data_IF_493466650134
#
_entry.id   IF_493466650134
#
_cell.length_a   1.000
_cell.length_b   1.000
_cell.length_c   1.000
_cell.angle_alpha   90.00
_cell.angle_beta   90.00
_cell.angle_gamma   90.00
#
_symmetry.space_group_name_H-M   'P 1'
#
loop_
_entity.id
_entity.type
_entity.pdbx_description
1 polymer ?
#
# COMPACT_ATOMS: atom_id res chain seq x y z
N UNK A 1 12.34 40.70 -30.18
CA UNK A 1 11.28 39.40 -30.52
C UNK A 1 10.75 38.59 -29.34
N UNK A 2 9.91 38.44 -29.16
CA UNK A 2 9.08 37.36 -28.34
C UNK A 2 9.52 36.32 -28.86
N UNK A 3 10.08 35.63 -27.65
CA UNK A 3 9.87 33.84 -27.55
C UNK A 3 8.72 33.63 -27.17
N UNK A 4 7.60 32.60 -28.37
CA UNK A 4 6.40 32.12 -27.86
C UNK A 4 6.67 30.65 -27.45
N UNK A 5 6.26 30.25 -26.31
CA UNK A 5 5.58 29.00 -25.81
C UNK A 5 6.73 27.87 -25.99
N UNK A 6 6.86 27.40 -24.86
CA UNK A 6 7.45 26.43 -24.63
C UNK A 6 6.46 25.58 -23.84
N UNK A 7 5.62 26.22 -23.69
CA UNK A 7 4.21 25.94 -22.13
C UNK A 7 3.35 24.77 -23.05
N UNK A 8 3.05 24.40 -24.52
CA UNK A 8 2.54 23.33 -24.89
C UNK A 8 3.63 21.80 -24.61
N UNK A 9 4.21 21.57 -24.65
CA UNK A 9 5.10 20.67 -24.07
C UNK A 9 5.45 20.24 -22.74
N UNK A 10 5.83 21.08 -22.13
CA UNK A 10 5.85 21.27 -20.29
C UNK A 10 4.32 20.68 -19.88
N UNK A 11 3.14 21.72 -20.33
CA UNK A 11 1.82 21.17 -20.27
C UNK A 11 1.87 19.70 -20.28
N UNK A 12 2.17 19.06 -21.66
CA UNK A 12 1.82 18.09 -22.40
C UNK A 12 2.66 16.81 -21.38
N UNK A 13 3.99 16.95 -20.82
CA UNK A 13 4.65 16.21 -19.65
C UNK A 13 3.72 16.28 -18.73
N UNK A 14 3.62 17.24 -17.94
CA UNK A 14 2.54 17.50 -16.61
C UNK A 14 1.28 16.76 -17.18
N UNK A 15 0.41 16.81 -17.90
CA UNK A 15 -0.64 16.24 -17.99
C UNK A 15 -0.62 14.69 -18.32
N UNK A 16 0.73 13.95 -18.34
CA UNK A 16 0.90 13.14 -18.58
C UNK A 16 1.90 12.75 -17.38
N UNK A 17 2.20 13.06 -16.54
CA UNK A 17 2.60 13.19 -15.11
C UNK A 17 1.84 12.66 -13.82
N UNK A 18 0.49 13.82 -14.17
CA UNK A 18 -0.61 13.59 -13.37
C UNK A 18 -1.53 13.04 -13.56
N UNK A 19 -1.48 12.30 -15.07
CA UNK A 19 -2.57 11.29 -15.21
C UNK A 19 -1.85 9.61 -14.68
N UNK A 20 -0.60 9.80 -14.84
CA UNK A 20 0.28 8.43 -14.24
C UNK A 20 0.12 8.23 -12.83
N UNK A 21 0.23 9.19 -12.26
CA UNK A 21 -0.08 9.60 -10.78
C UNK A 21 -0.95 9.15 -10.13
N UNK A 22 -2.28 9.74 -10.81
CA UNK A 22 -3.30 9.45 -10.70
C UNK A 22 -3.54 8.13 -10.81
N UNK A 23 -3.65 7.38 -11.82
CA UNK A 23 -3.27 5.51 -11.90
C UNK A 23 -2.33 4.79 -10.97
N UNK A 24 -1.80 5.24 -10.42
CA UNK A 24 -0.78 4.62 -9.41
C UNK A 24 -0.99 4.48 -8.13
N UNK A 25 -2.06 5.83 -7.46
CA UNK A 25 -2.94 6.04 -6.19
C UNK A 25 -4.29 5.12 -6.24
N UNK A 26 -4.41 4.98 -7.58
CA UNK A 26 -5.78 4.20 -8.04
C UNK A 26 -4.99 2.97 -7.77
N UNK A 27 -4.48 2.57 -8.12
CA UNK A 27 -4.38 0.94 -7.97
C UNK A 27 -3.27 0.87 -6.84
N UNK A 28 -2.91 1.36 -6.36
CA UNK A 28 -2.42 1.27 -4.26
C UNK A 28 -3.80 1.17 -3.90
N UNK A 29 -4.27 2.15 -4.17
CA UNK A 29 -5.78 1.90 -3.18
C UNK A 29 -6.31 0.84 -3.07
N UNK A 30 -6.99 0.48 -4.38
CA UNK A 30 -7.28 -0.80 -4.66
C UNK A 30 -6.38 -2.03 -3.36
N UNK A 31 -5.20 -1.83 -4.01
CA UNK A 31 -3.74 -2.83 -3.21
C UNK A 31 -4.44 -2.79 -2.11
N UNK A 32 -4.49 -1.89 -0.65
CA UNK A 32 -4.73 -1.81 0.06
C UNK A 32 -5.93 -2.75 0.46
N UNK A 33 -7.63 -1.52 0.21
CA UNK A 33 -7.91 -2.00 -0.07
C UNK A 33 -8.70 -3.98 -0.14
N UNK A 34 -8.01 -4.40 -1.03
CA UNK A 34 -7.97 -6.10 -1.46
C UNK A 34 -7.04 -6.87 0.00
N UNK A 35 -6.02 -5.95 -0.05
CA UNK A 35 -4.69 -6.61 0.53
C UNK A 35 -4.44 -6.42 1.80
N UNK A 36 -4.85 -5.73 2.82
CA UNK A 36 -4.82 -5.23 4.32
C UNK A 36 -4.48 -6.24 5.11
N UNK A 37 -5.71 -6.82 5.10
CA UNK A 37 -5.53 -8.41 5.78
C UNK A 37 -4.33 -9.20 5.75
N UNK A 38 -3.98 -9.39 4.38
CA UNK A 38 -2.91 -10.50 4.12
C UNK A 38 -1.31 -9.66 4.44
N UNK A 39 -1.40 -8.36 3.99
CA UNK A 39 -0.45 -7.65 4.58
C UNK A 39 -0.08 -7.75 6.32
N UNK A 40 -1.38 -7.33 7.18
CA UNK A 40 -0.99 -7.56 8.18
C UNK A 40 -1.02 -8.80 8.79
N UNK A 41 -1.61 -9.74 8.15
CA UNK A 41 -1.33 -11.41 8.74
C UNK A 41 0.34 -11.34 8.39
N UNK A 42 1.09 -11.36 7.30
CA UNK A 42 2.27 -11.56 7.12
C UNK A 42 3.24 -10.76 8.03
N UNK A 43 3.34 -9.77 8.20
CA UNK A 43 3.81 -8.48 8.66
C UNK A 43 4.26 -8.96 9.92
N UNK A 44 2.60 -9.18 11.06
CA UNK A 44 3.01 -9.22 12.31
C UNK A 44 3.52 -10.90 12.36
N UNK A 45 3.22 -11.75 11.86
CA UNK A 45 4.39 -12.88 12.02
C UNK A 45 5.86 -12.86 11.82
N UNK A 46 6.23 -12.19 10.59
CA UNK A 46 7.43 -11.88 10.41
C UNK A 46 8.46 -11.09 11.19
N UNK A 47 7.90 -9.99 12.11
CA UNK A 47 8.30 -9.08 13.06
C UNK A 47 8.58 -9.64 13.71
N UNK A 48 7.53 -10.50 14.66
CA UNK A 48 8.01 -12.08 15.75
C UNK A 48 9.25 -12.87 15.26
N UNK A 49 9.17 -13.20 14.22
CA UNK A 49 9.64 -14.59 13.50
C UNK A 49 11.37 -14.07 13.43
N UNK A 50 11.56 -12.89 13.00
CA UNK A 50 12.95 -12.42 12.95
C UNK A 50 13.42 -11.62 13.72
N UNK A 51 12.44 -11.57 14.92
CA UNK A 51 13.10 -10.67 16.34
C UNK A 51 13.17 -9.41 15.78
N UNK A 52 12.43 -8.61 15.37
CA UNK A 52 12.60 -7.81 15.13
C UNK A 52 11.15 -6.62 16.37
N UNK A 53 10.60 -7.60 17.09
CA UNK A 53 9.73 -7.14 18.03
C UNK A 53 9.74 -8.17 19.31
N UNK A 54 9.75 -7.80 19.99
CA UNK A 54 9.94 -8.79 21.08
C UNK A 54 8.96 -8.66 22.15
N UNK A 55 7.94 -9.58 22.47
CA UNK A 55 6.66 -8.99 23.58
C UNK A 55 6.63 -10.54 24.08
N UNK A 56 5.28 -10.21 25.24
CA UNK A 56 4.88 -11.41 25.75
C UNK A 56 3.72 -11.38 25.24
N UNK A 57 3.18 -10.61 24.28
CA UNK A 57 1.62 -10.47 24.20
C UNK A 57 1.51 -10.26 22.78
N UNK A 58 1.57 -11.68 21.57
CA UNK A 58 1.74 -11.49 20.31
C UNK A 58 0.61 -10.95 19.86
N UNK A 59 -0.24 -11.13 20.52
CA UNK A 59 -1.97 -10.54 19.88
C UNK A 59 -2.03 -8.49 20.35
N UNK A 60 -1.18 -8.24 21.10
CA UNK A 60 -1.25 -6.90 21.32
C UNK A 60 -0.18 -6.35 20.02
N UNK A 61 0.68 -6.82 19.51
CA UNK A 61 1.45 -6.44 18.20
C UNK A 61 0.55 -6.66 17.14
N UNK A 62 0.18 -7.70 17.05
CA UNK A 62 -0.60 -7.59 15.68
C UNK A 62 -1.71 -6.48 15.51
N UNK A 63 -2.45 -6.47 16.92
CA UNK A 63 -3.35 -4.87 16.85
C UNK A 63 -2.93 -4.01 16.73
N UNK A 64 -1.61 -3.67 16.95
CA UNK A 64 -0.77 -2.44 16.93
C UNK A 64 -0.24 -2.25 15.37
N UNK A 65 -0.07 -3.15 14.77
CA UNK A 65 -0.11 -3.47 12.87
C UNK A 65 -1.09 -3.44 12.37
N UNK A 66 -2.26 -3.56 12.40
CA UNK A 66 -3.60 -3.24 11.89
C UNK A 66 -4.10 -1.86 12.47
N UNK A 67 -3.71 -1.00 13.18
CA UNK A 67 -3.94 0.14 13.46
C UNK A 67 -2.87 0.96 12.94
N UNK A 68 -1.66 1.09 12.64
CA UNK A 68 -0.67 1.16 11.83
C UNK A 68 -1.24 1.27 10.29
N UNK A 69 -1.17 0.00 9.67
CA UNK A 69 -1.99 -0.15 8.62
C UNK A 69 -3.17 0.64 8.38
N UNK A 70 -3.90 0.81 9.37
CA UNK A 70 -5.34 1.28 8.94
C UNK A 70 -5.04 3.30 8.67
N UNK A 71 -4.18 3.31 10.26
CA UNK A 71 -3.25 5.09 10.31
C UNK A 71 -3.06 5.55 8.53
N UNK A 72 -2.44 4.72 8.01
CA UNK A 72 -1.11 4.70 7.06
C UNK A 72 -2.29 4.76 5.70
N UNK A 73 -3.53 3.72 5.78
CA UNK A 73 -4.63 4.34 5.05
C UNK A 73 -5.62 5.42 4.98
N UNK A 74 -5.71 5.51 6.40
CA UNK A 74 -6.55 6.69 6.52
C UNK A 74 -5.95 8.16 6.15
N UNK A 75 -4.95 8.27 6.62
CA UNK A 75 -4.11 9.57 6.77
C UNK A 75 -4.13 10.65 5.32
N UNK A 76 -4.25 11.68 5.78
CA UNK A 76 -4.22 12.44 4.87
C UNK A 76 -3.01 12.65 3.84
N UNK A 77 -2.58 12.71 2.96
CA UNK A 77 -1.62 13.29 2.04
C UNK A 77 0.08 13.99 2.85
N UNK A 78 -0.89 15.12 3.31
CA UNK A 78 0.02 16.22 4.67
C UNK A 78 0.44 15.45 5.76
N UNK A 79 -0.58 14.21 6.40
CA UNK A 79 -0.30 13.93 7.27
C UNK A 79 0.79 12.72 7.21
N UNK A 80 0.37 12.09 6.48
CA UNK A 80 0.97 11.11 5.79
C UNK A 80 2.76 11.01 5.56
N UNK A 81 3.35 12.28 4.57
CA UNK A 81 4.40 12.86 4.61
C UNK A 81 5.27 13.51 5.69
N UNK A 82 4.34 14.37 6.36
CA UNK A 82 5.13 14.61 7.82
C UNK A 82 5.37 13.29 8.70
N UNK A 83 4.57 12.30 8.61
CA UNK A 83 4.80 11.69 9.84
C UNK A 83 5.96 10.67 9.26
N UNK A 84 5.64 10.03 7.82
CA UNK A 84 7.61 9.45 6.98
C UNK A 84 8.53 10.69 7.12
N UNK A 85 8.61 12.11 7.46
CA UNK A 85 9.84 12.96 6.86
C UNK A 85 11.00 12.82 7.53
N UNK A 86 10.93 12.14 8.83
CA UNK A 86 12.59 11.84 9.27
C UNK A 86 13.60 10.74 8.89
N UNK A 87 12.52 9.83 8.14
CA UNK A 87 13.29 8.88 7.19
C UNK A 87 13.22 8.79 5.54
N UNK A 88 12.34 9.91 5.03
CA UNK A 88 11.82 9.60 3.75
C UNK A 88 13.43 9.79 2.80
N UNK A 89 14.68 9.71 3.34
CA UNK A 89 15.52 9.18 2.49
C UNK A 89 16.29 7.61 3.40
N UNK A 90 15.98 7.15 3.49
CA UNK A 90 16.66 5.78 3.92
C UNK A 90 16.94 5.29 2.75
N UNK A 91 15.84 5.00 1.78
CA UNK A 91 16.68 4.11 0.33
C UNK A 91 16.23 5.07 -0.62
N UNK A 92 16.68 4.99 -1.96
CA UNK A 92 16.36 5.70 -3.14
C UNK A 92 14.67 5.06 -3.23
N UNK A 93 14.17 5.87 -3.90
CA UNK A 93 12.72 5.47 -4.30
C UNK A 93 11.94 4.57 -3.42
N UNK A 94 11.59 4.62 -2.06
CA UNK A 94 11.10 3.98 -0.99
C UNK A 94 10.08 3.67 -1.34
N UNK A 95 9.34 3.11 -0.91
CA UNK A 95 7.94 2.48 -1.16
C UNK A 95 7.17 3.17 0.58
N UNK A 96 6.81 4.36 -0.07
CA UNK A 96 6.25 5.24 1.41
C UNK A 96 4.87 4.45 2.15
N UNK A 97 4.53 3.56 2.07
CA UNK A 97 3.64 2.79 3.13
C UNK A 97 4.91 1.60 3.62
N UNK A 98 5.89 0.87 3.04
CA UNK A 98 6.79 0.79 4.18
C UNK A 98 7.35 1.19 5.32
N UNK A 99 7.82 2.94 4.39
CA UNK A 99 8.47 4.38 5.10
C UNK A 99 7.23 4.41 6.51
N UNK A 100 6.48 4.14 6.14
CA UNK A 100 5.28 4.50 7.30
C UNK A 100 5.22 3.63 8.13
N UNK A 101 5.14 2.20 8.19
CA UNK A 101 5.10 1.30 9.21
C UNK A 101 6.33 1.33 9.86
N UNK A 102 7.65 1.31 9.12
CA UNK A 102 8.60 1.32 9.51
C UNK A 102 9.00 2.64 10.71
N UNK A 103 8.41 3.88 10.03
CA UNK A 103 8.29 4.94 11.66
C UNK A 103 7.40 4.59 12.44
N UNK A 104 6.26 3.84 12.33
CA UNK A 104 5.43 3.15 13.03
C UNK A 104 5.97 2.58 13.97
N UNK A 105 6.88 1.58 13.89
CA UNK A 105 7.63 1.16 14.61
C UNK A 105 8.66 1.82 15.26
N UNK A 106 9.22 2.36 14.89
CA UNK A 106 10.18 3.10 15.01
C UNK A 106 9.71 4.35 16.75
N UNK A 107 8.43 4.87 16.03
CA UNK A 107 7.80 5.62 16.95
C UNK A 107 7.37 5.85 17.96
N UNK A 108 5.85 4.65 17.48
CA UNK A 108 4.74 4.14 18.15
C UNK A 108 4.77 3.04 18.73
N UNK A 109 5.09 1.63 18.11
CA UNK A 109 5.38 0.35 18.87
C UNK A 109 5.75 0.31 19.69
N UNK A 110 7.49 1.09 19.84
CA UNK A 110 8.50 0.80 20.89
C UNK A 110 7.90 1.39 21.96
N UNK A 111 7.01 1.98 21.97
CA UNK A 111 6.68 2.92 23.00
C UNK A 111 5.38 1.97 23.88
N UNK A 112 5.02 0.71 22.95
CA UNK A 112 3.65 0.26 23.89
C UNK A 112 4.11 -0.74 24.49
N UNK A 113 3.15 -0.48 26.26
CA UNK A 113 3.76 -1.24 27.08
C UNK A 113 3.80 -2.94 26.91
N UNK A 114 2.74 -3.29 26.15
CA UNK A 114 3.18 -4.94 25.75
C UNK A 114 4.48 -5.10 24.85
N UNK A 115 4.74 -3.74 24.54
CA UNK A 115 6.20 -4.68 23.56
C UNK A 115 7.48 -4.24 24.34
N UNK A 116 8.22 -5.41 24.17
CA UNK A 116 9.73 -5.47 25.43
C UNK A 116 10.63 -4.50 24.21
N UNK A 117 10.96 -4.78 23.65
CA UNK A 117 11.70 -4.09 22.79
C UNK A 117 11.45 -4.24 20.66
N UNK A 118 12.56 -3.21 20.36
CA UNK A 118 12.41 -3.12 19.29
C UNK A 118 13.90 -3.29 18.59
N UNK A 119 14.32 -4.48 18.11
CA UNK A 119 15.70 -4.71 17.51
C UNK A 119 15.34 -4.39 15.11
N UNK A 120 16.73 -4.31 15.28
CA UNK A 120 17.50 -3.81 13.88
C UNK A 120 17.47 -3.06 13.45
N UNK A 121 18.23 -2.39 12.69
CA UNK A 121 18.33 -0.65 11.91
C UNK A 121 17.20 -0.48 11.16
N UNK A 122 16.96 0.74 11.27
CA UNK A 122 15.69 1.34 10.29
C UNK A 122 15.63 0.96 8.72
N UNK A 123 16.99 0.54 8.25
CA UNK A 123 17.08 -0.29 7.00
C UNK A 123 17.14 -1.53 7.00
N UNK A 124 17.12 -2.66 7.60
CA UNK A 124 16.44 -3.78 8.22
C UNK A 124 15.05 -3.92 8.17
N UNK A 125 14.51 -3.19 9.27
CA UNK A 125 13.04 -3.29 9.64
C UNK A 125 11.99 -2.41 8.13
N UNK A 126 12.56 -1.32 7.64
CA UNK A 126 12.24 -1.40 5.63
C UNK A 126 11.93 -2.28 5.47
N UNK A 127 13.50 -3.08 5.23
CA UNK A 127 13.70 -3.97 4.13
C UNK A 127 12.68 -4.92 4.44
N UNK A 128 12.49 -5.90 5.40
CA UNK A 128 11.71 -6.84 5.93
C UNK A 128 10.10 -6.55 5.60
N UNK A 129 9.75 -4.99 5.87
CA UNK A 129 8.34 -4.88 5.34
C UNK A 129 7.60 -4.44 3.75
N UNK A 130 9.24 -3.70 3.17
CA UNK A 130 8.52 -3.59 1.97
C UNK A 130 8.96 -5.64 1.38
N UNK A 131 10.16 -6.24 1.72
CA UNK A 131 9.88 -7.33 1.10
C UNK A 131 8.55 -8.07 0.73
N UNK A 132 7.47 -7.45 2.42
CA UNK A 132 6.25 -8.21 2.64
C UNK A 132 5.05 -7.80 1.68
N UNK A 133 5.33 -6.09 1.26
CA UNK A 133 4.30 -5.91 0.78
C UNK A 133 5.01 -5.90 -0.92
N UNK A 134 6.26 -6.47 -1.68
CA UNK A 134 6.32 -6.27 -2.76
C UNK A 134 5.69 -7.67 -3.06
N UNK A 135 6.13 -8.85 -2.01
CA UNK A 135 5.39 -9.80 -1.89
C UNK A 135 3.79 -10.60 -2.03
N UNK A 136 3.04 -9.51 -1.56
CA UNK A 136 1.97 -9.11 -1.92
C UNK A 136 1.31 -8.62 -3.11
N UNK A 137 1.87 -7.39 -3.46
CA UNK A 137 1.58 -7.13 -4.73
C UNK A 137 2.02 -7.76 -5.91
N UNK A 138 2.88 -8.31 -6.21
CA UNK A 138 3.27 -9.18 -6.98
C UNK A 138 2.15 -10.60 -7.58
N UNK A 139 1.57 -11.04 -6.39
CA UNK A 139 0.49 -12.04 -6.31
C UNK A 139 -0.92 -11.09 -7.13
N UNK A 140 -1.12 -9.72 -6.29
CA UNK A 140 -2.16 -9.03 -6.62
C UNK A 140 -2.61 -8.45 -7.86
N UNK A 141 -0.92 -8.27 -8.69
CA UNK A 141 -0.69 -7.73 -9.99
C UNK A 141 -1.14 -9.09 -10.95
N UNK A 142 -0.59 -10.09 -10.56
CA UNK A 142 -1.09 -11.37 -11.11
C UNK A 142 -2.31 -11.87 -11.27
N UNK A 143 -3.15 -11.27 -10.13
CA UNK A 143 -4.46 -11.77 -9.83
C UNK A 143 -5.42 -10.25 -10.55
N UNK A 144 -4.91 -8.82 -10.76
CA UNK A 144 -5.12 -8.25 -11.68
C UNK A 144 -5.46 -8.59 -13.37
N UNK A 145 -4.03 -8.81 -13.52
CA UNK A 145 -3.86 -9.45 -15.42
C UNK A 145 -5.06 -10.52 -15.53
N UNK A 146 -4.68 -11.53 -14.63
CA UNK A 146 -5.98 -12.97 -15.12
C UNK A 146 -7.64 -12.16 -15.43
N UNK A 147 -7.84 -11.32 -14.30
CA UNK A 147 -9.02 -10.73 -14.11
C UNK A 147 -9.04 -9.49 -15.43
N UNK A 148 -8.14 -9.40 -15.72
CA UNK A 148 -8.16 -8.19 -16.87
C UNK A 148 -8.16 -9.16 -18.43
N UNK A 149 -7.68 -10.35 -18.39
CA UNK A 149 -7.62 -11.11 -19.61
C UNK A 149 -9.19 -11.78 -19.77
N UNK A 150 -9.79 -12.20 -18.13
CA UNK A 150 -11.00 -12.85 -18.35
C UNK A 150 -12.14 -11.52 -19.02
N UNK A 151 -11.99 -10.48 -18.35
CA UNK A 151 -12.64 -9.52 -19.20
C UNK A 151 -12.77 -8.91 -20.27
N UNK A 152 -11.54 -8.95 -20.81
CA UNK A 152 -11.06 -8.57 -22.66
C UNK A 152 -11.65 -9.60 -23.02
N UNK A 153 -12.60 -10.68 -22.89
CA UNK A 153 -12.96 -11.54 -23.67
C UNK A 153 -13.92 -11.41 -23.89
N UNK A 154 -14.95 -10.46 -23.10
CA UNK A 154 -16.30 -9.93 -23.17
C UNK A 154 -16.33 -8.66 -23.85
N UNK A 155 -16.74 -8.53 -25.29
CA UNK A 155 -16.65 -7.35 -26.24
C UNK A 155 -17.83 -6.64 -25.74
N UNK A 156 -18.63 -6.14 -24.90
CA UNK A 156 -19.67 -5.65 -24.20
C UNK A 156 -18.94 -4.94 -23.05
N UNK A 157 -17.83 -5.15 -22.61
CA UNK A 157 -17.44 -4.03 -21.75
C UNK A 157 -15.88 -3.49 -22.23
N UNK A 158 -15.85 -1.99 -22.20
CA UNK A 158 -15.29 -1.05 -22.61
C UNK A 158 -14.60 -1.06 -21.06
N UNK A 159 -13.17 -0.52 -21.28
CA UNK A 159 -11.88 -0.93 -20.73
C UNK A 159 -12.54 0.60 -20.05
N UNK A 160 -12.46 1.28 -18.79
CA UNK A 160 -12.64 2.37 -17.78
C UNK A 160 -14.59 2.49 -17.95
N UNK A 161 -15.14 1.55 -18.52
CA UNK A 161 -16.22 2.23 -18.05
C UNK A 161 -16.69 1.62 -16.52
N UNK A 162 -18.13 2.81 -16.03
CA UNK A 162 -18.46 2.21 -14.82
C UNK A 162 -18.66 0.60 -14.79
N UNK A 163 -19.22 -0.04 -15.90
CA UNK A 163 -19.68 -1.09 -15.58
C UNK A 163 -18.36 -2.43 -15.87
N UNK A 164 -17.38 -2.11 -16.59
CA UNK A 164 -16.11 -2.31 -16.57
C UNK A 164 -15.29 -2.74 -15.18
N UNK A 165 -15.60 -1.30 -14.18
CA UNK A 165 -15.02 -1.35 -13.41
C UNK A 165 -15.62 -2.20 -11.82
N UNK A 166 -17.03 -2.29 -12.15
CA UNK A 166 -18.01 -2.77 -11.24
C UNK A 166 -17.73 -4.55 -11.69
N UNK A 167 -17.73 -4.92 -12.94
CA UNK A 167 -17.41 -6.39 -12.97
C UNK A 167 -15.85 -6.84 -12.53
N UNK A 168 -14.07 -5.88 -12.95
CA UNK A 168 -13.59 -6.10 -11.99
C UNK A 168 -13.74 -6.06 -10.47
N UNK A 169 -14.30 -5.62 -10.30
CA UNK A 169 -14.23 -5.34 -8.67
C UNK A 169 -14.76 -6.43 -7.97
N UNK A 170 -16.38 -7.35 -8.61
CA UNK A 170 -16.89 -8.30 -8.55
C UNK A 170 -16.02 -9.59 -8.90
N UNK A 171 -15.07 -9.37 -9.85
CA UNK A 171 -14.67 -10.82 -10.06
C UNK A 171 -13.62 -10.64 -8.79
N UNK A 172 -12.64 -9.68 -8.52
CA UNK A 172 -11.53 -9.42 -7.18
C UNK A 172 -12.07 -10.26 -6.09
N UNK A 173 -13.32 -9.38 -5.41
CA UNK A 173 -13.86 -10.26 -4.57
C UNK A 173 -14.19 -11.52 -4.58
N UNK A 174 -14.98 -12.34 -5.34
CA UNK A 174 -14.87 -13.48 -5.83
C UNK A 174 -13.46 -14.27 -6.07
N UNK A 175 -12.44 -13.94 -6.11
CA UNK A 175 -11.04 -14.24 -5.79
C UNK A 175 -10.66 -14.21 -4.88
N UNK A 176 -11.14 -13.04 -3.92
CA UNK A 176 -10.53 -12.92 -2.63
C UNK A 176 -11.07 -13.90 -2.03
N UNK A 177 -12.03 -14.39 -2.13
CA UNK A 177 -13.18 -14.98 -0.92
C UNK A 177 -13.66 -14.03 0.04
N UNK A 178 -13.55 -12.50 -0.22
CA UNK A 178 -14.16 -11.60 0.33
C UNK A 178 -16.04 -11.16 0.32
N UNK A 179 -16.59 -12.07 0.98
CA UNK A 179 -18.14 -11.63 0.89
C UNK A 179 -18.39 -10.13 0.76
N UNK A 180 -19.24 -9.90 0.13
CA UNK A 180 -19.63 -8.06 -0.05
C UNK A 180 -19.68 -7.59 1.19
N UNK A 181 -18.88 -6.67 1.70
CA UNK A 181 -18.85 -6.24 3.06
C UNK A 181 -20.35 -5.18 2.44
N UNK A 182 -21.48 -5.37 2.98
CA UNK A 182 -22.72 -4.77 3.18
C UNK A 182 -22.39 -3.26 3.40
N UNK A 183 -22.10 -2.05 2.15
CA UNK A 183 -22.21 -0.72 2.94
C UNK A 183 -23.81 -0.62 3.04
N UNK A 184 -24.10 -0.68 4.52
CA UNK A 184 -24.94 -0.51 5.07
C UNK A 184 -24.87 1.31 5.52
#
# INVERSE_FOLDING_TARGET
MKYRYSGSTQDKLLNRLEKKEKRESFRRDRFFKFKLSEIHNKLSQALLLNKIIETENSQAVSDLIMQGLNKAYKSSEFDFKFFIAPIRTLVPRANPYALYLTQYILEVIINDPNVIDVYGTDLEIYTLIDDIINQVNEKFERTEEEIAKQLSRNKSLVIGSRDYEIALEQLFHKKAGVSEISHK
#
